data_IF_655233372084
#
_entry.id   IF_655233372084
#
_cell.length_a   1.000
_cell.length_b   1.000
_cell.length_c   1.000
_cell.angle_alpha   90.00
_cell.angle_beta   90.00
_cell.angle_gamma   90.00
#
_symmetry.space_group_name_H-M   'P 1'
#
loop_
_entity.id
_entity.type
_entity.pdbx_description
1 polymer ?
#
# COMPACT_ATOMS: atom_id res chain seq x y z
N UNK A 1 -1.64 21.39 -17.37
CA UNK A 1 -1.18 20.99 -16.40
C UNK A 1 -2.19 20.89 -15.48
N UNK A 2 -2.82 19.86 -14.71
CA UNK A 2 -3.75 19.99 -13.68
C UNK A 2 -2.80 20.36 -12.38
N UNK A 3 -3.16 20.73 -11.71
CA UNK A 3 -2.41 21.37 -10.46
C UNK A 3 -2.71 19.70 -9.66
N UNK A 4 -1.89 18.75 -9.39
CA UNK A 4 -2.04 18.17 -8.63
C UNK A 4 -1.48 18.17 -7.13
N UNK A 5 -2.57 18.92 -6.50
CA UNK A 5 -1.77 19.51 -4.86
C UNK A 5 -2.45 18.31 -4.37
N UNK A 6 -1.80 17.97 -3.63
CA UNK A 6 -2.25 16.52 -2.45
C UNK A 6 -3.29 17.38 -1.12
N UNK A 7 -4.48 17.13 -1.10
CA UNK A 7 -5.30 18.21 -0.28
C UNK A 7 -5.08 17.79 0.75
N UNK A 8 -4.43 16.26 1.44
CA UNK A 8 -4.15 16.00 3.22
C UNK A 8 -3.50 17.07 3.40
N UNK A 9 -3.56 17.02 4.77
CA UNK A 9 -2.99 18.09 5.82
C UNK A 9 -1.19 17.72 5.32
N UNK A 10 -0.27 19.01 5.66
CA UNK A 10 0.80 18.07 5.52
C UNK A 10 1.72 17.49 6.51
N UNK A 11 2.44 16.09 5.83
CA UNK A 11 2.89 15.06 6.67
C UNK A 11 3.33 15.81 7.74
N UNK A 12 3.45 15.11 9.13
CA UNK A 12 4.04 14.98 10.38
C UNK A 12 4.52 13.36 10.95
N UNK A 13 5.61 13.99 11.36
CA UNK A 13 6.30 12.31 11.69
C UNK A 13 5.58 12.40 13.06
N UNK A 14 5.02 10.70 12.99
CA UNK A 14 4.42 10.18 14.01
C UNK A 14 4.83 8.91 14.54
N UNK A 15 5.89 9.05 14.63
CA UNK A 15 6.81 7.53 15.62
C UNK A 15 6.07 7.18 16.88
N UNK A 16 6.12 6.24 17.36
CA UNK A 16 5.71 5.46 18.58
C UNK A 16 6.81 6.37 19.64
N UNK A 17 6.81 6.83 20.39
CA UNK A 17 7.16 6.84 21.81
C UNK A 17 7.73 6.04 22.64
N UNK A 18 7.02 4.73 22.05
CA UNK A 18 7.82 3.69 22.94
C UNK A 18 8.95 2.82 22.42
N UNK A 19 10.32 2.38 23.09
CA UNK A 19 10.87 1.83 22.18
C UNK A 19 10.51 0.35 21.69
N UNK A 20 10.55 -0.06 19.98
CA UNK A 20 10.63 -1.20 19.33
C UNK A 20 11.74 -1.70 19.22
N UNK A 21 11.86 -3.15 18.70
CA UNK A 21 12.39 -3.78 17.29
C UNK A 21 12.05 -3.80 16.69
N UNK A 22 12.92 -3.83 15.17
CA UNK A 22 12.72 -3.54 13.83
C UNK A 22 13.21 -5.09 13.21
N UNK A 23 12.74 -5.70 12.15
CA UNK A 23 13.46 -7.24 11.28
C UNK A 23 14.64 -6.91 11.37
N UNK A 24 15.83 -8.00 11.62
CA UNK A 24 17.18 -7.86 11.40
C UNK A 24 18.09 -7.52 10.51
N UNK A 25 17.41 -6.88 9.47
CA UNK A 25 17.48 -6.63 8.40
C UNK A 25 17.29 -5.54 7.63
N UNK A 26 16.25 -4.42 8.72
CA UNK A 26 15.22 -3.66 8.73
C UNK A 26 15.85 -2.06 9.57
N UNK A 27 16.56 -0.80 8.84
CA UNK A 27 15.91 0.32 9.29
C UNK A 27 15.22 1.36 9.06
N UNK A 28 14.54 1.44 10.44
CA UNK A 28 13.31 2.79 10.16
C UNK A 28 14.41 4.25 9.66
N UNK A 29 13.38 4.46 8.93
CA UNK A 29 14.39 5.85 8.04
C UNK A 29 13.39 6.85 8.59
N UNK A 30 11.77 7.02 8.56
CA UNK A 30 10.58 7.66 8.99
C UNK A 30 9.53 6.78 8.73
N UNK A 31 8.56 7.59 10.07
CA UNK A 31 7.08 7.64 9.62
C UNK A 31 6.46 8.35 10.12
N UNK A 32 5.78 8.60 9.02
CA UNK A 32 4.77 10.24 8.71
C UNK A 32 3.49 9.65 8.86
N UNK A 33 2.16 11.04 9.07
CA UNK A 33 0.90 10.55 8.94
C UNK A 33 0.37 11.96 8.28
N UNK A 34 -0.53 11.43 7.79
CA UNK A 34 -1.38 12.66 7.37
C UNK A 34 -3.56 12.83 7.47
N UNK A 35 -3.79 13.49 7.54
CA UNK A 35 -5.14 13.39 7.21
C UNK A 35 -5.82 13.92 5.70
N UNK A 36 -6.77 13.36 5.49
CA UNK A 36 -8.01 14.11 4.47
C UNK A 36 -9.24 13.63 4.86
N UNK A 37 -10.61 14.59 4.85
CA UNK A 37 -11.98 14.14 4.81
C UNK A 37 -11.92 12.30 5.27
N UNK A 38 -12.05 12.61 6.46
CA UNK A 38 -12.12 10.78 7.08
C UNK A 38 -11.31 9.82 7.26
N UNK A 39 -9.88 10.36 6.38
CA UNK A 39 -8.80 9.14 6.04
C UNK A 39 -7.41 9.56 7.15
N UNK A 40 -7.26 8.53 7.20
CA UNK A 40 -5.59 8.95 7.51
C UNK A 40 -4.71 8.09 6.98
N UNK A 41 -3.64 8.47 6.70
CA UNK A 41 -2.39 8.01 5.92
C UNK A 41 -1.37 8.02 7.14
N UNK A 42 -0.67 6.95 6.57
CA UNK A 42 1.04 6.25 7.19
C UNK A 42 1.55 5.78 6.14
N UNK A 43 3.05 6.91 6.10
CA UNK A 43 3.78 6.24 5.14
C UNK A 43 5.20 6.14 5.97
N UNK A 44 5.36 4.86 5.85
CA UNK A 44 6.56 4.54 6.04
C UNK A 44 7.48 4.13 5.49
N UNK A 45 8.73 4.78 5.66
CA UNK A 45 10.15 4.64 4.90
C UNK A 45 11.16 3.56 5.38
N UNK A 46 11.54 2.43 4.85
CA UNK A 46 12.26 1.30 5.61
C UNK A 46 13.60 1.23 4.80
N UNK A 47 14.60 1.27 4.94
CA UNK A 47 15.83 0.65 4.53
C UNK A 47 15.88 -1.14 4.74
N UNK A 48 15.90 -1.28 3.59
CA UNK A 48 16.31 -3.00 3.67
C UNK A 48 17.62 -3.58 2.79
N UNK A 49 18.35 -3.57 3.10
CA UNK A 49 19.81 -3.59 2.23
C UNK A 49 20.13 -2.48 1.96
N UNK A 50 20.22 -2.36 0.18
CA UNK A 50 20.82 -1.27 -0.51
C UNK A 50 19.89 -0.33 -0.85
N UNK A 51 18.19 -1.04 -1.11
CA UNK A 51 17.20 -0.95 -1.06
C UNK A 51 16.09 -0.17 0.00
N UNK A 52 15.52 1.27 -0.29
CA UNK A 52 14.69 2.19 0.69
C UNK A 52 13.06 1.64 -0.20
N UNK A 53 12.07 1.71 0.94
CA UNK A 53 10.71 1.16 0.70
C UNK A 53 9.50 2.38 1.26
N UNK A 54 9.33 2.81 0.67
CA UNK A 54 8.15 3.79 1.29
C UNK A 54 7.08 3.41 1.02
N UNK A 55 6.12 2.81 2.00
CA UNK A 55 4.73 2.20 2.35
C UNK A 55 3.81 3.34 2.23
N UNK A 56 2.73 3.19 2.08
CA UNK A 56 1.74 3.81 1.59
C UNK A 56 0.42 3.65 2.37
N UNK A 57 0.01 4.26 3.24
CA UNK A 57 -1.58 3.37 3.89
C UNK A 57 -2.61 4.27 3.91
N UNK A 58 -3.68 3.72 3.49
CA UNK A 58 -4.58 4.77 3.99
C UNK A 58 -5.55 3.70 5.33
N UNK A 59 -6.34 4.38 6.30
CA UNK A 59 -7.30 4.11 7.19
C UNK A 59 -8.39 4.82 7.42
N UNK A 60 -9.09 4.14 7.63
CA UNK A 60 -11.09 4.64 8.01
C UNK A 60 -11.01 3.50 9.40
N UNK A 61 -12.49 4.05 9.58
CA UNK A 61 -13.50 3.16 10.54
C UNK A 61 -13.54 1.65 9.65
N UNK A 62 -13.49 1.34 8.61
CA UNK A 62 -14.03 0.45 7.98
C UNK A 62 -13.11 -0.77 7.88
N UNK A 63 -11.69 -0.25 7.70
CA UNK A 63 -10.38 -0.59 7.82
C UNK A 63 -8.92 0.07 7.56
N UNK A 64 -7.97 -1.01 7.53
CA UNK A 64 -6.43 -0.82 7.08
C UNK A 64 -5.99 -0.90 5.45
N UNK A 65 -5.67 -0.47 4.85
CA UNK A 65 -5.22 -0.15 3.48
C UNK A 65 -4.14 -0.46 3.25
N UNK A 66 -3.36 -1.18 2.63
CA UNK A 66 -2.16 -1.16 2.29
C UNK A 66 -2.31 -0.55 0.64
N UNK A 67 -1.80 0.92 -0.02
CA UNK A 67 -2.07 1.06 -1.16
C UNK A 67 -1.08 1.00 -1.89
N UNK A 68 0.08 0.93 -1.14
CA UNK A 68 1.40 0.91 -1.92
C UNK A 68 2.39 0.47 -1.26
N UNK A 69 3.51 0.49 -2.65
CA UNK A 69 4.95 0.79 -1.96
C UNK A 69 5.75 1.43 -2.88
N UNK A 70 6.42 2.29 -2.80
CA UNK A 70 7.31 3.34 -3.48
C UNK A 70 8.97 3.35 -3.95
N UNK A 71 9.61 3.65 -4.24
CA UNK A 71 11.00 4.02 -4.50
C UNK A 71 11.57 5.35 -3.66
N UNK A 72 10.59 6.35 -3.52
CA UNK A 72 10.74 7.26 -3.28
C UNK A 72 9.49 8.39 -2.37
N UNK A 73 9.60 9.33 -1.76
CA UNK A 73 8.34 9.73 -1.03
C UNK A 73 7.52 10.36 -2.22
N UNK A 74 8.03 11.14 -3.07
CA UNK A 74 7.71 12.04 -3.84
C UNK A 74 6.47 11.01 -5.06
N UNK A 75 6.84 9.74 -4.71
CA UNK A 75 5.86 8.76 -6.10
C UNK A 75 4.91 8.58 -4.95
N UNK A 76 4.84 8.56 -3.73
CA UNK A 76 3.76 8.30 -2.85
C UNK A 76 2.60 9.64 -2.67
N UNK A 77 3.52 10.37 -2.71
CA UNK A 77 2.86 12.19 -2.68
C UNK A 77 2.09 12.37 -4.19
N UNK A 78 2.77 12.11 -5.11
CA UNK A 78 1.86 11.83 -6.32
C UNK A 78 1.11 11.08 -6.75
N UNK A 79 1.02 9.92 -5.96
CA UNK A 79 -0.14 8.84 -5.72
C UNK A 79 -0.98 9.59 -5.44
N UNK A 80 -1.28 9.54 -4.00
CA UNK A 80 -1.97 10.67 -3.13
C UNK A 80 -3.33 11.87 -3.76
N UNK A 81 -1.97 12.45 -4.98
CA UNK A 81 -2.29 13.81 -5.28
C UNK A 81 -3.72 13.61 -6.21
N UNK A 82 -3.07 12.11 -7.22
CA UNK A 82 -4.05 11.56 -8.16
C UNK A 82 -5.52 11.11 -7.74
N UNK A 83 -5.13 10.44 -6.54
CA UNK A 83 -6.32 9.30 -5.73
C UNK A 83 -7.15 10.25 -4.33
N UNK A 84 -6.54 12.06 -4.48
CA UNK A 84 -7.54 12.49 -3.38
C UNK A 84 -8.97 12.21 -2.84
N UNK A 85 -10.05 11.77 -3.89
CA UNK A 85 -11.43 11.80 -3.78
C UNK A 85 -11.49 10.77 -3.08
N UNK A 86 -11.06 9.65 -3.36
CA UNK A 86 -11.49 8.24 -2.68
C UNK A 86 -10.02 7.03 -3.24
N UNK A 87 -9.19 7.11 -2.15
CA UNK A 87 -7.92 6.56 -2.36
C UNK A 87 -8.44 4.85 -2.53
N UNK A 88 -9.78 4.54 -2.74
CA UNK A 88 -9.69 3.11 -2.59
C UNK A 88 -10.44 2.63 -4.41
N UNK A 89 -10.53 3.61 -4.94
CA UNK A 89 -10.99 3.76 -6.46
C UNK A 89 -9.72 3.23 -7.16
N UNK A 90 -8.92 2.57 -6.62
CA UNK A 90 -7.34 1.99 -6.80
C UNK A 90 -6.89 0.84 -6.16
N UNK A 91 -6.16 -0.26 -6.85
CA UNK A 91 -5.46 -1.28 -6.01
C UNK A 91 -5.46 -1.35 -4.46
N UNK A 92 -5.83 -0.74 -3.74
CA UNK A 92 -5.49 -0.64 -1.76
C UNK A 92 -5.89 -1.98 -1.33
N UNK A 93 -5.23 -2.54 -0.78
CA UNK A 93 -5.65 -4.00 -0.01
C UNK A 93 -5.51 -3.77 0.54
N UNK A 94 -7.00 -4.45 1.12
CA UNK A 94 -7.24 -4.95 2.46
C UNK A 94 -6.35 -5.50 3.43
N UNK A 95 -6.39 -5.41 4.73
CA UNK A 95 -5.65 -5.99 5.62
C UNK A 95 -7.41 -6.18 6.81
N UNK A 96 -8.05 -7.17 6.57
CA UNK A 96 -8.93 -7.69 7.61
C UNK A 96 -9.03 -7.84 8.64
N UNK A 97 -7.99 -7.85 9.24
CA UNK A 97 -7.60 -8.47 10.69
C UNK A 97 -6.63 -7.33 11.51
N UNK A 98 -6.62 -6.10 10.63
CA UNK A 98 -5.79 -4.66 11.31
C UNK A 98 -7.59 -3.97 11.86
N UNK A 99 -7.35 -3.08 12.87
CA UNK A 99 -7.83 -2.14 12.96
C UNK A 99 -6.93 -0.64 13.63
N UNK A 100 -7.25 0.71 13.29
CA UNK A 100 -6.37 1.77 14.16
C UNK A 100 -5.94 1.99 13.32
N UNK A 101 -4.23 1.84 13.53
CA UNK A 101 -2.84 2.38 12.51
C UNK A 101 -2.12 1.41 11.71
N UNK A 102 -2.04 1.28 10.71
CA UNK A 102 -1.18 0.49 9.89
C UNK A 102 0.05 0.05 10.57
N UNK A 103 1.28 1.10 10.59
CA UNK A 103 2.09 0.89 11.53
C UNK A 103 2.10 1.14 12.79
N UNK A 104 2.20 0.28 13.78
CA UNK A 104 2.06 0.17 15.62
C UNK A 104 3.34 -0.73 15.79
N UNK A 105 3.03 -0.75 17.00
CA UNK A 105 3.74 -1.36 17.61
C UNK A 105 3.29 -2.71 18.57
N UNK A 106 3.71 -3.49 18.52
CA UNK A 106 2.98 -4.77 19.54
C UNK A 106 4.29 -5.61 20.01
N UNK A 107 3.85 -6.07 21.31
CA UNK A 107 4.66 -6.93 21.88
C UNK A 107 6.45 -5.90 21.86
N UNK A 108 6.26 -5.23 21.88
CA UNK A 108 7.79 -4.13 21.71
C UNK A 108 8.46 -4.02 20.13
N UNK A 109 7.87 -4.76 19.34
CA UNK A 109 8.24 -5.02 17.62
C UNK A 109 7.26 -3.66 16.95
N UNK A 110 7.84 -3.08 15.78
CA UNK A 110 7.35 -2.45 15.38
C UNK A 110 6.44 -3.28 13.66
N UNK A 111 5.43 -3.61 14.17
CA UNK A 111 4.14 -3.91 12.94
C UNK A 111 3.55 -3.42 12.11
N UNK A 112 3.75 -3.52 10.53
CA UNK A 112 3.21 -3.22 9.60
C UNK A 112 3.14 -4.14 8.52
N UNK A 113 1.62 -4.28 7.76
CA UNK A 113 0.85 -4.73 6.59
C UNK A 113 2.36 -4.82 5.56
N UNK A 114 2.73 -5.21 4.82
CA UNK A 114 3.83 -5.06 3.81
C UNK A 114 2.66 -5.12 2.46
N UNK A 115 3.01 -5.13 0.81
CA UNK A 115 2.07 -5.23 -0.09
C UNK A 115 1.72 -6.45 -0.33
N UNK A 116 0.64 -6.62 0.26
CA UNK A 116 0.33 -7.78 0.36
C UNK A 116 -1.47 -7.95 0.72
N UNK A 117 -2.37 -8.69 0.49
CA UNK A 117 -3.99 -8.34 0.81
C UNK A 117 -4.71 -8.43 -0.47
N UNK A 118 -6.25 -8.15 -0.10
CA UNK A 118 -7.28 -8.34 -0.94
C UNK A 118 -7.37 -6.97 -1.70
N UNK A 119 -7.54 -7.05 -2.86
CA UNK A 119 -8.59 -5.58 -3.35
C UNK A 119 -9.59 -6.01 -4.01
N UNK A 120 -10.56 -5.54 -4.16
CA UNK A 120 -12.03 -5.97 -4.86
C UNK A 120 -12.89 -5.06 -5.00
N UNK A 121 -12.98 -5.18 -6.42
CA UNK A 121 -14.31 -4.09 -6.90
C UNK A 121 -15.04 -4.89 -8.09
N UNK A 122 -16.55 -4.92 -7.29
CA UNK A 122 -17.30 -5.69 -7.82
C UNK A 122 -17.39 -7.64 -7.97
N UNK A 123 -17.00 -8.04 -8.76
CA UNK A 123 -16.59 -9.44 -9.64
C UNK A 123 -15.13 -9.25 -10.19
N UNK A 124 -14.07 -8.46 -9.88
CA UNK A 124 -13.12 -8.39 -9.97
C UNK A 124 -12.07 -8.16 -8.73
N UNK A 125 -11.28 -9.20 -8.49
CA UNK A 125 -9.90 -8.90 -6.92
C UNK A 125 -8.52 -8.96 -7.72
N UNK A 126 -8.14 -8.34 -6.96
CA UNK A 126 -6.52 -8.70 -7.02
C UNK A 126 -6.13 -9.23 -5.50
N UNK A 127 -5.67 -10.17 -5.39
CA UNK A 127 -5.07 -11.11 -4.49
C UNK A 127 -3.37 -10.70 -4.52
N UNK A 128 -2.86 -10.45 -3.30
CA UNK A 128 -1.55 -10.36 -2.97
C UNK A 128 -0.96 -11.47 -2.08
N UNK A 129 0.15 -11.99 -1.75
CA UNK A 129 0.31 -12.95 -0.94
C UNK A 129 2.06 -13.24 -0.90
N UNK A 130 2.45 -13.44 0.03
CA UNK A 130 4.12 -13.68 0.31
C UNK A 130 4.28 -15.02 -0.66
N UNK A 131 5.00 -15.00 -1.23
CA UNK A 131 4.97 -16.40 -2.12
C UNK A 131 5.80 -17.41 -1.35
N UNK A 132 5.50 -19.13 -1.62
CA UNK A 132 5.61 -19.97 -0.72
C UNK A 132 6.75 -20.06 -0.62
N UNK A 133 7.63 -20.34 -1.15
CA UNK A 133 8.93 -20.19 -1.55
C UNK A 133 10.37 -19.45 -1.00
N UNK A 134 10.11 -18.19 -1.85
CA UNK A 134 10.55 -17.00 -0.90
C UNK A 134 9.95 -15.72 -0.80
N UNK A 135 10.18 -15.45 0.71
CA UNK A 135 9.48 -14.41 1.41
C UNK A 135 9.82 -13.19 0.94
N UNK A 136 10.80 -12.96 -0.28
CA UNK A 136 10.69 -11.59 -0.46
C UNK A 136 9.98 -11.29 -1.56
N UNK A 137 9.18 -12.25 -2.61
CA UNK A 137 8.54 -12.39 -3.38
C UNK A 137 7.10 -12.53 -2.98
N UNK A 138 6.50 -11.41 -4.12
CA UNK A 138 4.76 -11.21 -4.22
C UNK A 138 4.19 -12.80 -5.21
N UNK A 139 3.51 -13.16 -4.58
CA UNK A 139 2.39 -13.98 -6.03
C UNK A 139 1.14 -13.05 -6.18
N UNK A 140 1.11 -13.06 -7.51
CA UNK A 140 -0.36 -12.10 -7.93
C UNK A 140 -1.23 -12.73 -8.20
N UNK A 141 -2.29 -12.59 -7.99
CA UNK A 141 -3.80 -13.39 -8.84
C UNK A 141 -4.57 -12.21 -8.91
N UNK A 142 -4.97 -12.22 -10.08
CA UNK A 142 -6.37 -11.62 -10.77
C UNK A 142 -7.13 -12.46 -11.26
N UNK A 143 -8.46 -12.00 -10.18
CA UNK A 143 -10.00 -13.25 -10.74
C UNK A 143 -11.21 -12.27 -11.11
N UNK A 144 -11.25 -12.56 -11.79
CA UNK A 144 -12.80 -11.87 -12.52
C UNK A 144 -13.43 -13.15 -12.83
N UNK A 145 -15.12 -12.81 -12.03
CA UNK A 145 -16.25 -14.09 -10.98
C UNK A 145 -15.69 -15.68 -11.29
N UNK A 146 -15.37 -16.17 -12.61
CA UNK A 146 -14.81 -17.73 -12.13
C UNK A 146 -13.05 -17.57 -13.19
N UNK A 147 -13.01 -16.63 -13.46
CA UNK A 147 -11.62 -16.91 -13.98
C UNK A 147 -10.79 -16.27 -13.87
N UNK A 148 -9.70 -17.03 -13.11
CA UNK A 148 -8.48 -17.14 -12.69
C UNK A 148 -7.09 -16.77 -13.42
N UNK A 149 -6.44 -15.47 -13.15
CA UNK A 149 -5.45 -15.27 -14.11
C UNK A 149 -4.32 -15.40 -13.09
N UNK A 150 -3.16 -15.76 -13.07
CA UNK A 150 -1.65 -15.45 -12.82
C UNK A 150 -0.91 -14.20 -13.20
N UNK A 151 -0.76 -13.35 -12.22
CA UNK A 151 -0.08 -12.18 -13.18
C UNK A 151 1.63 -11.99 -12.64
N UNK A 152 2.01 -13.25 -12.05
CA UNK A 152 3.38 -13.17 -11.84
C UNK A 152 3.57 -13.78 -10.41
N UNK A 153 5.10 -14.36 -10.24
CA UNK A 153 5.73 -13.86 -8.96
C UNK A 153 6.48 -12.67 -8.81
N UNK A 154 7.12 -11.76 -8.14
CA UNK A 154 7.83 -10.79 -8.64
C UNK A 154 8.17 -10.12 -6.72
N UNK A 155 9.24 -9.66 -6.93
CA UNK A 155 9.67 -8.28 -6.29
C UNK A 155 8.21 -7.59 -5.52
N UNK A 156 8.08 -7.05 -4.06
CA UNK A 156 7.18 -6.77 -3.59
C UNK A 156 7.24 -4.99 -4.42
N UNK A 157 8.15 -4.24 -5.10
CA UNK A 157 7.79 -3.05 -5.62
C UNK A 157 7.36 -3.20 -6.93
N UNK A 158 7.98 -4.53 -7.46
CA UNK A 158 7.46 -4.58 -9.19
C UNK A 158 6.03 -5.42 -8.84
N UNK A 159 5.83 -5.77 -8.09
CA UNK A 159 4.34 -6.93 -7.66
C UNK A 159 3.24 -5.23 -7.59
N UNK A 160 3.79 -4.10 -6.64
CA UNK A 160 2.83 -3.08 -6.81
C UNK A 160 2.58 -2.64 -8.20
N UNK A 161 3.63 -2.55 -8.64
CA UNK A 161 3.54 -1.39 -10.33
C UNK A 161 2.60 -2.49 -11.27
N UNK A 162 2.91 -3.58 -11.41
CA UNK A 162 2.41 -4.67 -11.96
C UNK A 162 1.04 -4.81 -11.78
N UNK A 163 0.30 -4.87 -10.54
CA UNK A 163 -0.96 -4.71 -10.21
C UNK A 163 -1.64 -3.43 -10.78
N UNK A 164 -1.14 -2.37 -10.44
CA UNK A 164 -1.13 -1.15 -10.91
C UNK A 164 -1.68 -0.59 -12.48
N UNK A 165 -0.06 -1.24 -13.31
CA UNK A 165 -0.34 -1.22 -14.72
C UNK A 165 -1.56 -2.18 -15.42
N UNK A 166 -1.62 -3.20 -14.64
CA UNK A 166 -3.04 -4.54 -15.24
C UNK A 166 -4.41 -3.52 -14.73
N UNK A 167 -4.42 -3.14 -13.50
CA UNK A 167 -5.54 -2.17 -13.33
C UNK A 167 -5.99 -1.11 -14.49
N UNK A 168 -4.54 -0.08 -14.65
CA UNK A 168 -4.86 1.06 -15.33
C UNK A 168 -5.44 0.36 -17.36
N UNK A 169 -4.21 -0.57 -17.36
CA UNK A 169 -4.67 -0.93 -18.65
C UNK A 169 -5.60 -1.43 -18.88
N UNK A 170 -6.60 -2.38 -17.55
CA UNK A 170 -8.02 -2.84 -18.13
C UNK A 170 -8.70 -1.47 -17.76
N UNK A 171 -8.74 -0.36 -17.14
CA UNK A 171 -9.10 0.65 -17.45
C UNK A 171 -9.05 1.79 -18.22
N UNK A 172 -8.14 1.52 -18.99
CA UNK A 172 -8.18 1.88 -20.64
C UNK A 172 -8.68 0.98 -21.60
N UNK A 173 -9.05 0.10 -21.25
CA UNK A 173 -10.56 -0.95 -22.20
C UNK A 173 -11.76 -0.47 -22.21
N UNK A 174 -12.27 -0.31 -20.56
CA UNK A 174 -13.12 0.01 -19.87
C UNK A 174 -13.76 1.47 -20.36
N UNK A 175 -14.40 1.66 -21.37
CA UNK A 175 -14.98 2.86 -21.75
C UNK A 175 -15.76 2.91 -20.66
N UNK A 176 -15.92 3.17 -19.55
CA UNK A 176 -17.39 3.99 -18.64
C UNK A 176 -18.08 5.06 -19.87
N UNK A 177 -18.62 4.18 -20.82
CA UNK A 177 -20.21 4.79 -21.79
C UNK A 177 -21.11 4.56 -20.61
#
# INVERSE_FOLDING_TARGET
MRNLEVLASQWCVCLPDESFELAVDEQLLTLECCRYEGWRYQRLALQRGDETFYYLYAMSEEGVWVLGVFDTPGQADFFLALHNEDPLMVPALLQPVLAGDAVRVEQGKLCYPRYEGLYRVGFKSYQVAVDQVDAGLRTLLYVERYNSQGLGVLPEKEACLKIYSHFDGRLRGCKMC
#
